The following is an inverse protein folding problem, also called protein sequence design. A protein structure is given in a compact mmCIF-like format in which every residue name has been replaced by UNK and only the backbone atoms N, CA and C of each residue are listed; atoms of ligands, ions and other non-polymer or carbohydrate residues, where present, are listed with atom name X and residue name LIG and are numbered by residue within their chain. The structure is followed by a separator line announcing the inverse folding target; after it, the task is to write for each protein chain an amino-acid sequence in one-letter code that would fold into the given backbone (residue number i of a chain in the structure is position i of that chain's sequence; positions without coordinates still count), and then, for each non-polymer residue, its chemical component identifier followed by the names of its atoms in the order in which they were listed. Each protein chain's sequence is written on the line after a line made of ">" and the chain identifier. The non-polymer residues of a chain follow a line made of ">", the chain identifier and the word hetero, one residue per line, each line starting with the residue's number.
data_IF_240914458995
#
_entry.id   IF_240914458995
#
_cell.length_a   1.000
_cell.length_b   1.000
_cell.length_c   1.000
_cell.angle_alpha   90.00
_cell.angle_beta   90.00
_cell.angle_gamma   90.00
#
_symmetry.space_group_name_H-M   'P 1'
#
loop_
_entity.id
_entity.type
_entity.pdbx_description
1 polymer ?
#
# COMPACT_ATOMS: atom_id res chain seq x y z
N UNK A 1 -16.56 4.88 4.17
CA UNK A 1 -15.42 4.29 4.03
C UNK A 1 -15.25 3.60 3.68
N UNK A 2 -15.17 3.21 1.81
CA UNK A 2 -15.55 2.16 0.73
C UNK A 2 -15.04 1.15 1.15
N UNK A 3 -15.68 -0.05 1.87
CA UNK A 3 -14.84 -1.18 2.16
C UNK A 3 -13.47 -1.89 0.99
N UNK A 4 -12.81 -2.38 1.03
CA UNK A 4 -11.91 -2.69 0.43
C UNK A 4 -12.73 -4.31 0.07
N UNK A 5 -12.79 -4.13 -1.47
CA UNK A 5 -13.68 -5.72 -1.79
C UNK A 5 -12.55 -6.65 -1.25
N UNK A 6 -12.77 -8.07 -1.47
CA UNK A 6 -12.28 -8.81 -1.23
C UNK A 6 -11.25 -8.90 -2.22
N UNK A 7 -9.93 -8.94 -2.66
CA UNK A 7 -8.97 -9.32 -4.11
C UNK A 7 -9.47 -10.58 -4.98
N UNK A 8 -10.39 -10.00 -6.20
CA UNK A 8 -10.59 -11.26 -7.33
C UNK A 8 -9.18 -12.38 -7.33
N UNK A 9 -9.55 -13.41 -7.20
CA UNK A 9 -8.71 -14.70 -7.88
C UNK A 9 -7.96 -13.98 -9.00
N UNK A 10 -8.54 -12.67 -10.08
CA UNK A 10 -7.42 -12.07 -11.19
C UNK A 10 -6.34 -11.49 -10.59
N UNK A 11 -6.75 -10.47 -9.56
CA UNK A 11 -5.59 -9.81 -8.56
C UNK A 11 -4.88 -10.56 -7.82
N UNK A 12 -5.22 -12.22 -7.25
CA UNK A 12 -4.22 -12.73 -6.40
C UNK A 12 -2.87 -13.02 -7.67
N UNK A 13 -3.47 -13.70 -8.72
CA UNK A 13 -2.44 -14.56 -9.64
C UNK A 13 -1.71 -14.00 -10.36
N UNK A 14 -2.39 -12.49 -10.63
CA UNK A 14 -1.42 -11.33 -11.11
C UNK A 14 -0.16 -10.69 -10.26
N UNK A 15 -1.14 -10.43 -9.02
CA UNK A 15 -0.02 -9.77 -7.77
C UNK A 15 0.91 -11.37 -7.72
N UNK A 16 0.74 -12.42 -7.60
CA UNK A 16 2.06 -13.30 -7.40
C UNK A 16 2.40 -13.27 -8.61
N UNK A 17 2.53 -13.02 -9.66
CA UNK A 17 3.09 -12.99 -11.40
C UNK A 17 4.19 -11.79 -10.70
N UNK A 18 3.57 -10.92 -10.47
CA UNK A 18 4.38 -9.42 -10.77
C UNK A 18 5.20 -9.06 -9.41
N UNK A 19 4.89 -9.58 -8.56
CA UNK A 19 5.41 -9.20 -7.05
C UNK A 19 6.76 -9.75 -7.10
N UNK A 20 7.46 -10.57 -7.88
CA UNK A 20 8.69 -10.95 -8.05
C UNK A 20 9.61 -9.69 -8.74
N UNK A 21 8.75 -9.27 -9.72
CA UNK A 21 9.30 -7.91 -10.44
C UNK A 21 9.24 -6.56 -9.95
N UNK A 22 8.05 -6.33 -9.18
CA UNK A 22 8.07 -5.36 -8.56
C UNK A 22 9.41 -5.51 -7.16
N UNK A 23 9.88 -6.64 -6.60
CA UNK A 23 10.95 -6.71 -5.27
C UNK A 23 12.22 -6.40 -6.20
N UNK A 24 12.69 -6.79 -7.38
CA UNK A 24 13.71 -7.22 -8.11
C UNK A 24 14.32 -5.93 -8.43
N UNK A 25 13.05 -4.41 -8.64
CA UNK A 25 13.60 -2.76 -8.21
C UNK A 25 13.51 -2.52 -7.10
N UNK A 26 13.46 -3.15 -6.02
CA UNK A 26 13.53 -2.85 -4.40
C UNK A 26 12.46 -1.95 -3.99
N UNK A 27 11.13 -2.15 -4.46
CA UNK A 27 9.79 -1.63 -4.31
C UNK A 27 9.20 -2.80 -3.86
N UNK A 28 7.94 -2.32 -3.46
CA UNK A 28 6.67 -3.38 -2.65
C UNK A 28 5.55 -3.11 -3.55
N UNK A 29 5.02 -4.15 -3.65
CA UNK A 29 3.49 -4.07 -4.44
C UNK A 29 2.05 -3.78 -3.24
N UNK A 30 2.03 -2.24 -3.27
CA UNK A 30 1.26 -1.73 -2.14
C UNK A 30 -0.30 -2.57 -2.34
N UNK A 31 -0.82 -2.29 -3.61
CA UNK A 31 -2.17 -2.80 -4.11
C UNK A 31 -1.86 -2.92 -5.64
N UNK A 32 -2.88 -3.81 -6.02
CA UNK A 32 -3.10 -4.18 -6.88
C UNK A 32 -4.63 -4.21 -7.52
N UNK A 33 -5.26 -3.69 -8.40
CA UNK A 33 -6.62 -3.82 -8.84
C UNK A 33 -6.83 -4.12 -10.25
N UNK A 34 -7.63 -4.96 -10.15
CA UNK A 34 -8.42 -5.43 -11.67
C UNK A 34 -9.65 -5.01 -12.09
N UNK A 35 -10.04 -3.86 -12.53
CA UNK A 35 -11.25 -3.34 -12.82
C UNK A 35 -12.14 -2.80 -14.08
N UNK A 36 -13.19 -2.99 -14.16
CA UNK A 36 -13.62 -2.01 -15.63
C UNK A 36 -14.12 -0.55 -15.00
N UNK A 37 -13.52 -0.11 -15.82
CA UNK A 37 -13.76 1.48 -16.16
C UNK A 37 -14.78 2.02 -17.05
N UNK A 38 -14.86 3.34 -17.32
CA UNK A 38 -15.52 3.76 -18.56
C UNK A 38 -14.83 3.21 -20.09
N UNK A 39 -13.50 3.39 -19.85
CA UNK A 39 -13.24 3.11 -21.30
C UNK A 39 -12.76 1.80 -21.03
N UNK A 40 -12.48 0.66 -19.95
CA UNK A 40 -12.30 -0.79 -20.63
C UNK A 40 -11.74 -1.44 -19.22
N UNK A 41 -10.90 -2.47 -19.54
CA UNK A 41 -10.15 -2.96 -18.03
C UNK A 41 -9.50 -2.54 -18.09
N UNK A 42 -9.13 -1.88 -16.96
CA UNK A 42 -7.99 -1.12 -16.18
C UNK A 42 -6.86 -2.12 -15.32
N UNK A 43 -5.60 -2.63 -15.20
CA UNK A 43 -4.96 -3.32 -14.00
C UNK A 43 -3.84 -2.18 -14.03
N UNK A 44 -4.20 -1.26 -12.37
CA UNK A 44 -3.27 -0.21 -11.81
C UNK A 44 -2.54 -1.25 -10.64
N UNK A 45 -1.35 -1.01 -10.84
CA UNK A 45 -0.36 -1.18 -9.62
C UNK A 45 -0.02 0.05 -8.78
N UNK A 46 -0.19 -0.40 -7.97
CA UNK A 46 0.47 0.68 -6.87
C UNK A 46 1.72 0.11 -6.08
N UNK A 47 2.98 0.88 -6.02
CA UNK A 47 4.18 0.12 -5.86
C UNK A 47 4.59 1.41 -5.09
N UNK A 48 5.38 1.10 -3.85
CA UNK A 48 6.36 1.93 -3.00
C UNK A 48 7.33 1.81 -2.74
N UNK A 49 8.46 2.14 -1.98
CA UNK A 49 9.64 1.98 -1.36
C UNK A 49 9.65 2.41 0.03
N UNK A 50 9.63 1.32 1.02
CA UNK A 50 9.37 0.91 2.54
C UNK A 50 10.20 2.15 2.99
N UNK A 51 11.28 3.19 2.49
CA UNK A 51 12.09 4.22 2.98
C UNK A 51 11.65 5.48 2.29
N UNK A 52 11.04 5.26 1.22
CA UNK A 52 10.66 6.35 0.63
C UNK A 52 9.98 6.78 -0.44
N UNK A 53 9.88 7.66 -1.44
CA UNK A 53 8.96 7.60 -2.33
C UNK A 53 9.38 6.55 -3.51
N UNK A 54 8.74 6.89 -4.77
CA UNK A 54 9.21 6.39 -6.13
C UNK A 54 8.98 7.36 -7.19
N UNK A 55 10.07 7.26 -7.74
CA UNK A 55 9.84 8.47 -8.89
C UNK A 55 9.01 7.89 -10.25
N UNK A 56 8.99 9.19 -11.01
CA UNK A 56 8.59 9.01 -12.28
C UNK A 56 8.89 8.02 -13.18
N UNK A 57 10.62 8.17 -13.41
CA UNK A 57 11.29 7.31 -13.50
C UNK A 57 10.99 5.87 -13.81
N UNK A 58 11.12 5.37 -12.10
CA UNK A 58 10.80 4.58 -11.91
C UNK A 58 9.26 3.78 -12.15
N UNK A 59 8.81 4.35 -11.87
CA UNK A 59 7.32 4.40 -12.14
C UNK A 59 7.09 3.11 -13.96
N UNK A 60 7.85 4.06 -14.65
CA UNK A 60 8.14 3.86 -16.42
C UNK A 60 8.71 3.19 -16.46
N UNK A 61 9.77 2.57 -15.88
CA UNK A 61 10.93 1.11 -15.66
C UNK A 61 10.05 0.30 -15.03
N UNK A 62 9.58 0.41 -14.34
CA UNK A 62 8.53 -0.82 -13.97
C UNK A 62 7.38 -0.92 -14.69
N UNK A 63 6.83 -0.23 -15.45
CA UNK A 63 5.85 -0.33 -16.17
C UNK A 63 6.19 -0.98 -17.46
N UNK A 64 7.11 -1.05 -18.06
CA UNK A 64 7.64 -1.74 -18.83
C UNK A 64 7.85 -3.08 -18.67
N UNK A 65 8.49 -3.34 -17.84
CA UNK A 65 9.16 -5.18 -17.02
C UNK A 65 7.99 -5.61 -16.84
N UNK A 66 7.00 -5.17 -16.30
CA UNK A 66 5.76 -5.35 -16.36
C UNK A 66 4.98 -5.67 -17.63
N UNK A 67 4.62 -4.96 -18.39
CA UNK A 67 4.50 -5.28 -19.65
C UNK A 67 4.57 -6.42 -20.15
N UNK A 68 6.34 -6.29 -20.66
CA UNK A 68 7.01 -7.43 -20.92
C UNK A 68 6.48 -8.85 -20.65
N UNK A 69 6.61 -8.59 -19.26
CA UNK A 69 6.16 -10.16 -18.35
C UNK A 69 4.48 -10.67 -18.88
N UNK A 70 3.70 -9.36 -18.99
CA UNK A 70 2.59 -9.87 -19.23
C UNK A 70 2.09 -10.29 -20.32
N UNK A 71 3.04 -9.75 -21.58
CA UNK A 71 3.23 -10.32 -22.73
C UNK A 71 4.10 -11.66 -22.98
N UNK A 72 4.85 -11.96 -21.87
CA UNK A 72 5.44 -13.31 -22.21
C UNK A 72 4.11 -14.15 -21.53
N UNK A 73 3.62 -14.15 -20.44
CA UNK A 73 3.27 -15.33 -19.82
C UNK A 73 1.47 -14.99 -20.50
N UNK A 74 0.99 -14.00 -21.22
CA UNK A 74 -0.29 -13.75 -21.93
C UNK A 74 -1.30 -14.20 -20.38
N UNK A 75 -1.49 -14.03 -19.36
CA UNK A 75 -2.45 -14.34 -18.07
C UNK A 75 -3.85 -13.73 -18.46
N UNK A 76 -4.14 -12.58 -19.15
CA UNK A 76 -4.95 -11.70 -19.63
C UNK A 76 -5.67 -11.62 -20.90
N UNK A 77 -6.70 -12.14 -21.22
CA UNK A 77 -7.01 -12.55 -22.74
C UNK A 77 -8.17 -11.74 -23.56
N UNK A 78 -8.37 -10.42 -22.15
CA UNK A 78 -9.06 -9.23 -23.34
C UNK A 78 -8.03 -7.91 -23.15
N UNK A 79 -8.57 -6.93 -23.83
CA UNK A 79 -7.75 -5.84 -24.08
C UNK A 79 -7.98 -4.52 -22.59
N UNK A 80 -6.95 -4.40 -22.23
CA UNK A 80 -6.76 -3.61 -21.08
C UNK A 80 -5.84 -2.56 -20.87
N UNK A 81 -5.81 -1.37 -20.24
CA UNK A 81 -4.60 -0.01 -19.84
C UNK A 81 -4.00 -0.81 -18.27
N UNK A 82 -2.96 -0.70 -18.73
CA UNK A 82 -1.55 -0.44 -17.50
C UNK A 82 -1.58 0.36 -17.08
N UNK A 83 -1.75 0.56 -15.63
CA UNK A 83 -1.13 1.88 -14.94
C UNK A 83 -0.28 1.45 -13.76
N UNK A 84 0.85 2.04 -13.70
CA UNK A 84 1.29 1.58 -12.35
C UNK A 84 2.14 3.41 -11.77
N UNK A 85 1.37 3.12 -10.76
CA UNK A 85 1.13 4.88 -9.52
C UNK A 85 2.23 4.07 -8.37
N UNK A 86 2.96 5.86 -7.74
CA UNK A 86 2.81 5.20 -6.04
C UNK A 86 1.67 5.86 -5.31
N UNK A 87 1.70 5.88 -4.13
CA UNK A 87 0.28 6.19 -3.22
C UNK A 87 0.40 7.42 -3.68
N UNK A 88 1.54 8.48 -3.48
CA UNK A 88 1.56 9.58 -3.10
C UNK A 88 1.70 9.86 -1.51
N UNK A 89 1.48 11.19 -1.17
CA UNK A 89 2.69 11.87 -0.37
C UNK A 89 1.48 11.74 1.23
N UNK A 90 0.49 11.65 1.14
CA UNK A 90 -0.99 11.21 1.90
C UNK A 90 -1.73 10.40 2.09
N UNK A 91 -0.92 9.10 1.98
CA UNK A 91 -1.55 8.03 1.77
C UNK A 91 -2.56 7.35 2.74
N UNK A 92 -3.49 7.10 2.67
CA UNK A 92 -3.94 6.33 3.89
C UNK A 92 -3.73 4.64 3.80
N UNK A 93 -3.08 4.37 4.76
CA UNK A 93 -3.33 2.98 5.03
C UNK A 93 -4.43 2.01 5.72
N UNK A 94 -5.11 1.52 5.02
CA UNK A 94 -6.35 0.57 4.91
C UNK A 94 -5.77 -0.57 4.81
N UNK A 95 -4.31 -1.21 5.07
CA UNK A 95 -4.43 -2.63 5.57
C UNK A 95 -3.49 -2.95 6.19
N UNK A 96 -3.40 -3.85 7.92
CA UNK A 96 -2.87 -3.72 8.80
C UNK A 96 -1.70 -4.25 8.19
N UNK A 97 -1.22 -5.26 7.00
CA UNK A 97 0.05 -5.01 6.35
C UNK A 97 0.78 -4.02 6.12
N UNK A 98 0.36 -3.08 5.36
CA UNK A 98 0.73 -1.53 5.40
C UNK A 98 1.59 -1.01 6.79
N UNK A 99 1.29 -1.28 7.82
CA UNK A 99 2.18 -0.83 8.70
C UNK A 99 3.12 -1.62 9.28
N UNK A 100 3.37 -2.91 8.89
CA UNK A 100 4.50 -3.19 8.46
C UNK A 100 5.57 -3.03 7.35
N UNK A 101 4.69 -2.97 6.52
CA UNK A 101 5.42 -2.44 5.26
C UNK A 101 6.24 -1.00 5.01
N UNK A 102 5.75 -0.21 5.80
CA UNK A 102 6.05 1.09 6.32
C UNK A 102 6.62 1.49 7.57
N UNK A 103 6.76 0.13 8.37
CA UNK A 103 7.68 0.53 9.55
C UNK A 103 9.00 1.37 9.06
N UNK A 104 9.10 2.10 9.67
CA UNK A 104 10.44 3.19 10.29
C UNK A 104 10.07 4.96 9.68
N UNK A 105 8.31 4.89 8.81
CA UNK A 105 8.28 6.23 8.30
C UNK A 105 7.12 6.32 9.61
N UNK A 106 7.41 8.11 9.19
CA UNK A 106 6.17 8.66 10.11
C UNK A 106 4.82 8.25 9.26
N UNK A 107 4.04 8.90 10.51
CA UNK A 107 2.66 8.01 10.30
C UNK A 107 2.10 9.30 11.28
N UNK A 108 0.24 9.27 10.85
CA UNK A 108 -0.35 10.34 11.88
C UNK A 108 -1.62 8.98 11.82
N UNK A 109 -1.65 8.66 13.27
CA UNK A 109 -3.01 8.14 13.73
C UNK A 109 -3.55 8.51 13.88
N UNK A 110 -4.95 8.69 13.89
CA UNK A 110 -6.41 9.21 14.38
C UNK A 110 -6.82 7.87 15.39
N UNK A 111 -6.76 7.59 16.53
CA UNK A 111 -7.31 6.62 17.37
C UNK A 111 -8.73 7.08 18.07
N UNK A 112 -9.85 5.87 17.90
CA UNK A 112 -11.26 6.68 18.78
C UNK A 112 -11.29 5.35 19.63
N UNK A 113 -11.13 5.50 21.16
CA UNK A 113 -11.41 4.40 22.25
C UNK A 113 -12.38 4.43 22.02
N UNK A 114 -13.13 2.66 22.89
CA UNK A 114 -14.33 2.91 23.35
C UNK A 114 -14.69 3.55 24.21
N UNK A 115 -13.84 4.03 25.07
CA UNK A 115 -14.74 5.30 26.18
C UNK A 115 -14.86 6.28 25.35
N UNK A 116 -14.41 6.84 24.45
CA UNK A 116 -14.96 7.85 23.74
C UNK A 116 -13.73 8.97 23.66
N UNK A 117 -14.04 10.13 22.76
CA UNK A 117 -12.90 10.69 22.25
C UNK A 117 -12.26 10.31 21.14
N UNK A 118 -11.39 11.34 20.56
CA UNK A 118 -10.38 10.77 19.22
C UNK A 118 -8.98 11.85 19.64
N UNK A 119 -7.75 10.93 19.33
CA UNK A 119 -6.74 11.22 19.90
C UNK A 119 -6.02 10.87 18.71
N UNK A 120 -5.07 11.78 18.40
CA UNK A 120 -4.29 12.14 17.08
C UNK A 120 -2.66 11.62 17.51
N UNK A 121 -2.28 10.47 17.24
CA UNK A 121 -0.57 10.09 17.39
C UNK A 121 0.06 10.20 16.21
N UNK A 122 0.82 11.20 16.26
CA UNK A 122 2.04 11.66 15.36
C UNK A 122 3.43 10.68 15.79
N UNK A 123 3.68 10.07 14.80
CA UNK A 123 4.76 9.55 15.35
C UNK A 123 5.56 8.49 13.87
N UNK A 124 6.83 7.16 14.55
CA UNK A 124 7.54 6.75 13.58
C UNK A 124 6.81 5.31 13.69
N UNK A 125 6.48 4.43 12.57
CA UNK A 125 5.39 3.22 12.57
C UNK A 125 6.56 2.31 12.77
N UNK A 126 6.74 1.35 13.93
CA UNK A 126 6.99 0.29 14.20
C UNK A 126 7.16 -1.18 14.01
N UNK A 127 5.89 -1.62 12.75
CA UNK A 127 5.27 -2.48 12.31
C UNK A 127 4.36 -2.88 13.27
N UNK A 128 3.59 -4.34 13.19
CA UNK A 128 2.33 -4.58 13.79
C UNK A 128 3.21 -5.47 14.84
N UNK A 129 2.40 -6.06 15.99
CA UNK A 129 2.28 -6.98 16.95
C UNK A 129 1.34 -7.36 17.73
N UNK A 130 1.04 -8.84 17.03
CA UNK A 130 -0.47 -9.59 17.19
C UNK A 130 -1.50 -8.56 16.61
N UNK A 131 -2.51 -7.40 17.36
CA UNK A 131 -3.25 -6.85 17.07
C UNK A 131 -3.36 -5.53 17.04
N UNK A 132 -2.01 -5.01 17.61
CA UNK A 132 -1.58 -3.72 17.78
C UNK A 132 -0.71 -3.41 16.66
N UNK A 133 -0.67 -1.91 16.14
CA UNK A 133 0.01 -1.24 15.43
C UNK A 133 1.24 -0.70 16.63
N UNK A 134 1.89 -0.30 16.32
CA UNK A 134 3.47 -0.31 16.74
C UNK A 134 3.81 1.45 16.49
N UNK A 135 4.03 2.16 17.45
CA UNK A 135 3.81 3.94 16.88
C UNK A 135 5.19 4.31 17.83
N UNK A 136 6.04 4.84 17.74
CA UNK A 136 7.03 5.58 18.70
C UNK A 136 7.01 7.07 18.45
N UNK A 137 6.68 7.51 19.40
CA UNK A 137 6.34 9.03 20.15
C UNK A 137 7.35 9.43 20.85
N UNK A 138 8.25 10.19 20.21
CA UNK A 138 9.71 10.93 21.53
C UNK A 138 10.13 9.60 22.28
N UNK A 139 10.48 8.82 21.10
CA UNK A 139 11.45 7.38 21.55
C UNK A 139 10.74 6.27 22.31
N UNK A 140 9.25 6.64 22.83
CA UNK A 140 8.68 6.04 23.36
C UNK A 140 7.49 5.42 22.37
N UNK A 141 7.84 3.59 22.27
CA UNK A 141 6.44 2.86 21.58
C UNK A 141 5.94 2.75 22.11
N UNK A 142 4.63 3.01 21.74
CA UNK A 142 2.90 3.03 21.83
C UNK A 142 2.78 1.87 21.28
N UNK A 143 1.80 0.65 21.90
CA UNK A 143 0.78 -0.13 20.96
C UNK A 143 -0.55 0.33 20.95
N UNK A 144 -1.13 0.21 19.85
CA UNK A 144 -2.08 1.02 19.71
C UNK A 144 -3.12 -0.24 18.78
N UNK A 145 -4.53 -0.62 19.35
CA UNK A 145 -5.22 -1.85 18.71
C UNK A 145 -5.42 -1.25 17.33
N UNK A 146 -5.44 -1.93 16.23
CA UNK A 146 -5.75 -1.73 15.14
C UNK A 146 -7.03 -1.70 14.69
N UNK A 147 -7.72 -2.08 15.58
CA UNK A 147 -9.41 -1.66 15.88
C UNK A 147 -9.74 -0.44 16.49
N UNK A 148 -8.92 0.35 16.81
CA UNK A 148 -9.02 1.55 17.45
C UNK A 148 -8.88 3.00 16.51
N UNK A 149 -8.08 1.92 15.64
CA UNK A 149 -7.56 3.06 14.16
C UNK A 149 -8.19 3.77 13.03
N UNK A 150 -9.40 5.19 13.66
CA UNK A 150 -10.22 4.97 12.46
C UNK A 150 -9.36 5.73 11.41
N UNK A 151 -8.42 6.24 11.70
CA UNK A 151 -7.86 6.94 9.85
C UNK A 151 -6.40 6.58 10.53
N UNK A 152 -5.36 6.20 9.40
CA UNK A 152 -3.93 5.99 9.14
C UNK A 152 -3.55 6.67 7.83
N UNK A 153 -2.59 7.51 7.93
CA UNK A 153 -1.45 7.93 7.32
C UNK A 153 -0.14 8.30 6.92
N UNK A 154 0.57 8.26 6.33
CA UNK A 154 1.65 8.50 6.22
C UNK A 154 1.93 9.56 6.14
N UNK A 155 3.37 10.26 7.18
CA UNK A 155 3.60 11.96 7.12
C UNK A 155 4.73 12.23 6.27
N UNK A 156 5.21 13.22 6.32
CA UNK A 156 6.27 13.70 6.09
C UNK A 156 7.34 14.21 6.62
N UNK A 157 6.29 14.82 7.92
CA UNK A 157 7.06 15.34 8.94
C UNK A 157 7.69 15.09 9.91
N UNK A 158 8.95 15.36 10.39
CA UNK A 158 9.17 14.65 11.66
C UNK A 158 10.17 16.32 12.39
#
# INVERSE_FOLDING_TARGET
>A
MEPTAPASDMEKRLGELLEPVVRSEGLVLVELSWRRERGGQVLRLCVDRPQGGVSLIECTELSRQVSDLLDVEEPIEVPYSLEVSSPGLNRKLKDPREFDLFAGRPARLVVSPPEGGTQVVQGVLKGTMGQDVLIEVKGKVKALPVAQVAKAKLDLDF
#
